data_IF_761693679512
#
_entry.id   IF_761693679512
#
_cell.length_a   1.000
_cell.length_b   1.000
_cell.length_c   1.000
_cell.angle_alpha   90.00
_cell.angle_beta   90.00
_cell.angle_gamma   90.00
#
_symmetry.space_group_name_H-M   'P 1'
#
loop_
_entity.id
_entity.type
_entity.pdbx_description
1 polymer ?
#
# COMPACT_ATOMS: atom_id res chain seq x y z
N UNK A 1 20.34 -11.35 -7.41
CA UNK A 1 18.92 -10.50 -7.53
C UNK A 1 18.45 -10.18 -5.83
N UNK A 2 17.34 -11.79 -5.98
CA UNK A 2 16.36 -11.71 -5.15
C UNK A 2 17.36 -11.93 -3.47
N UNK A 3 18.39 -12.56 -3.90
CA UNK A 3 19.14 -12.88 -3.06
C UNK A 3 19.98 -11.40 -1.98
N UNK A 4 20.00 -10.20 -3.29
CA UNK A 4 20.96 -9.23 -3.41
C UNK A 4 19.64 -8.33 -2.36
N UNK A 5 18.26 -8.24 -2.45
CA UNK A 5 17.33 -7.88 -1.70
C UNK A 5 16.86 -8.58 -0.51
N UNK A 6 17.26 -9.55 -0.18
CA UNK A 6 17.00 -10.15 1.21
C UNK A 6 18.42 -10.20 1.92
N UNK A 7 19.73 -9.87 1.54
CA UNK A 7 20.50 -9.73 2.22
C UNK A 7 20.64 -7.92 2.88
N UNK A 8 20.07 -7.42 1.83
CA UNK A 8 20.12 -6.34 2.01
C UNK A 8 18.84 -5.51 3.22
N UNK A 9 18.00 -6.54 3.26
CA UNK A 9 16.85 -6.08 3.85
C UNK A 9 17.17 -7.09 5.75
N UNK A 10 18.29 -7.48 5.57
CA UNK A 10 19.00 -8.27 7.04
C UNK A 10 19.84 -7.37 7.33
N UNK A 11 20.38 -6.69 6.26
CA UNK A 11 21.59 -5.24 6.82
C UNK A 11 20.36 -4.15 7.70
N UNK A 12 19.65 -3.41 6.93
CA UNK A 12 18.50 -2.62 7.29
C UNK A 12 17.64 -2.76 8.52
N UNK A 13 17.65 -3.94 8.73
CA UNK A 13 16.91 -4.52 9.86
C UNK A 13 17.49 -3.92 11.29
N UNK A 14 18.76 -4.09 10.91
CA UNK A 14 19.65 -3.30 12.43
C UNK A 14 19.47 -1.93 12.96
N UNK A 15 19.02 -1.28 11.92
CA UNK A 15 18.51 0.31 12.10
C UNK A 15 16.45 0.79 12.12
N UNK A 16 15.97 -0.33 11.55
CA UNK A 16 14.83 -0.11 11.09
C UNK A 16 14.28 -1.52 12.14
N UNK A 17 12.71 -1.31 12.51
CA UNK A 17 12.05 -2.56 13.00
C UNK A 17 11.40 -3.06 11.84
N UNK A 18 10.70 -2.36 11.09
CA UNK A 18 9.40 -2.94 9.94
C UNK A 18 9.72 -1.87 9.05
N UNK A 19 9.20 -2.14 7.91
CA UNK A 19 9.45 -1.60 6.52
C UNK A 19 7.95 -1.58 5.84
N UNK A 20 8.21 -0.33 5.38
CA UNK A 20 6.89 -0.02 4.34
C UNK A 20 7.24 0.50 2.92
N UNK A 21 6.56 -0.10 2.10
CA UNK A 21 6.61 0.46 0.38
C UNK A 21 5.34 0.97 0.19
N UNK A 22 4.58 2.32 -0.45
CA UNK A 22 3.85 3.07 -1.21
C UNK A 22 4.38 2.58 -2.98
N UNK A 23 3.55 1.73 -3.34
CA UNK A 23 3.12 1.05 -4.91
C UNK A 23 2.52 1.63 -5.62
N UNK A 24 2.77 2.89 -6.16
CA UNK A 24 1.65 3.89 -7.27
C UNK A 24 2.24 3.56 -8.53
N UNK A 25 1.55 4.13 -9.30
CA UNK A 25 1.78 4.53 -10.98
C UNK A 25 1.64 6.16 -11.21
N UNK A 26 1.84 6.84 -12.27
CA UNK A 26 1.87 8.20 -12.82
C UNK A 26 0.57 8.48 -12.66
N UNK A 27 -0.33 7.36 -12.77
CA UNK A 27 -2.16 7.59 -12.83
C UNK A 27 -2.68 8.09 -11.59
N UNK A 28 -1.69 8.05 -10.62
CA UNK A 28 -1.66 8.72 -8.82
C UNK A 28 -1.60 10.02 -9.01
N UNK A 29 -2.23 11.35 -9.45
CA UNK A 29 -1.55 12.01 -8.97
C UNK A 29 -1.20 13.02 -7.53
N UNK A 30 -1.79 12.53 -6.71
CA UNK A 30 -2.09 12.94 -5.58
C UNK A 30 -0.99 12.32 -4.41
N UNK A 31 -0.56 10.81 -4.76
CA UNK A 31 0.57 10.20 -4.03
C UNK A 31 2.15 11.25 -4.77
N UNK A 32 1.74 11.13 -5.94
CA UNK A 32 3.14 12.35 -6.84
C UNK A 32 3.22 13.08 -6.11
N UNK A 33 2.42 13.54 -6.27
CA UNK A 33 2.54 15.44 -5.67
C UNK A 33 2.81 15.51 -3.86
N UNK A 34 2.11 14.67 -3.19
CA UNK A 34 2.34 14.41 -1.61
C UNK A 34 4.04 14.43 -1.67
N UNK A 35 4.36 13.29 -2.17
CA UNK A 35 6.39 12.42 -2.19
C UNK A 35 6.82 13.49 -2.63
N UNK A 36 6.51 14.72 -3.35
CA UNK A 36 7.33 15.90 -3.96
C UNK A 36 7.43 17.11 -2.98
N UNK A 37 6.22 17.09 -2.26
CA UNK A 37 5.69 18.16 -1.63
C UNK A 37 7.19 18.05 -0.22
N UNK A 38 7.53 18.82 0.01
CA UNK A 38 8.73 18.87 1.34
C UNK A 38 7.93 18.80 2.37
N UNK A 39 6.79 19.58 2.49
CA UNK A 39 5.92 19.54 4.06
C UNK A 39 5.22 18.31 4.56
N UNK A 40 4.92 18.10 3.29
CA UNK A 40 4.07 16.28 3.37
C UNK A 40 5.51 15.25 3.49
N UNK A 41 6.20 15.30 2.80
CA UNK A 41 7.78 14.73 3.08
C UNK A 41 7.91 14.70 4.69
N UNK A 42 8.22 15.60 4.79
CA UNK A 42 8.71 15.67 6.47
C UNK A 42 7.26 15.25 7.23
N UNK A 43 6.41 15.19 7.56
CA UNK A 43 5.58 15.20 7.79
C UNK A 43 5.53 13.74 7.85
N UNK A 44 5.69 12.84 6.29
CA UNK A 44 6.04 11.34 6.55
C UNK A 44 6.70 10.63 7.27
N UNK A 45 8.09 11.17 7.32
CA UNK A 45 8.96 11.05 8.18
C UNK A 45 9.02 11.46 9.62
N UNK A 46 8.52 12.62 10.12
CA UNK A 46 8.04 12.91 11.70
C UNK A 46 7.22 11.56 11.64
N UNK A 47 5.92 11.34 11.17
CA UNK A 47 5.13 10.12 11.30
C UNK A 47 5.52 8.75 11.40
N UNK A 48 6.65 8.42 10.75
CA UNK A 48 7.09 6.79 10.34
C UNK A 48 8.14 7.23 11.65
N UNK A 49 8.94 7.84 12.04
CA UNK A 49 10.25 8.07 13.06
C UNK A 49 11.23 7.29 12.86
N UNK A 50 12.23 6.68 13.86
CA UNK A 50 12.97 5.96 13.93
C UNK A 50 13.24 4.42 13.28
N UNK A 51 11.38 3.81 13.76
CA UNK A 51 11.38 2.54 13.89
C UNK A 51 10.87 1.74 12.33
N UNK A 52 10.20 2.92 11.08
CA UNK A 52 9.48 2.41 10.36
C UNK A 52 9.94 2.78 9.11
N UNK A 53 10.96 2.35 8.58
CA UNK A 53 11.68 3.22 7.13
C UNK A 53 10.57 2.73 6.23
N UNK A 54 10.03 4.05 5.46
CA UNK A 54 9.32 4.20 3.97
C UNK A 54 9.54 4.16 3.14
N UNK A 55 9.78 3.29 2.16
CA UNK A 55 10.12 3.41 0.85
C UNK A 55 8.82 3.70 -0.26
N UNK A 56 8.89 4.14 -1.17
CA UNK A 56 7.90 4.80 -2.40
C UNK A 56 8.78 4.58 -3.72
N UNK A 57 7.78 3.72 -4.39
CA UNK A 57 8.29 3.74 -5.83
C UNK A 57 7.09 3.77 -7.14
N UNK A 58 7.32 3.91 -7.79
CA UNK A 58 6.93 4.40 -9.17
C UNK A 58 6.88 2.87 -9.77
N UNK A 59 5.40 2.44 -10.53
CA UNK A 59 5.10 1.10 -11.10
C UNK A 59 5.20 1.74 -12.78
N UNK A 60 4.92 0.54 -13.63
CA UNK A 60 4.72 1.12 -14.79
C UNK A 60 3.58 0.93 -15.46
N UNK A 61 3.04 1.62 -15.86
CA UNK A 61 1.20 1.83 -16.00
C UNK A 61 0.91 0.57 -16.88
N UNK A 62 0.38 0.31 -16.73
CA UNK A 62 -0.62 -0.81 -18.03
C UNK A 62 -1.24 -0.58 -19.05
N UNK A 63 -0.44 -0.91 -20.31
CA UNK A 63 -0.98 -0.55 -21.33
C UNK A 63 -2.39 -1.21 -22.20
N UNK A 64 -3.24 -0.67 -22.56
CA UNK A 64 -4.70 -1.15 -23.15
C UNK A 64 -4.31 -1.81 -24.11
N UNK A 65 -4.58 -3.12 -24.34
CA UNK A 65 -4.72 -3.81 -25.58
C UNK A 65 -5.47 -3.29 -26.77
N UNK A 66 -5.30 -2.82 -27.54
CA UNK A 66 -5.99 -2.16 -28.98
C UNK A 66 -6.68 -3.70 -29.33
N UNK A 67 -8.40 -3.34 -29.88
CA UNK A 67 -8.80 -4.44 -30.16
C UNK A 67 -8.24 -5.13 -31.91
N UNK A 68 -7.75 -6.00 -32.12
CA UNK A 68 -7.66 -6.61 -33.93
C UNK A 68 -8.65 -5.14 -34.56
N UNK A 69 -8.09 -4.89 -35.79
CA UNK A 69 -9.16 -4.16 -36.77
C UNK A 69 -10.44 -5.11 -37.55
N UNK A 70 -11.73 -4.62 -37.37
CA UNK A 70 -12.66 -5.01 -38.05
C UNK A 70 -13.30 -5.94 -36.17
N UNK A 71 -12.93 -5.95 -35.25
CA UNK A 71 -14.00 -6.73 -34.19
C UNK A 71 -14.50 -5.43 -33.27
N UNK A 72 -15.97 -5.67 -33.71
CA UNK A 72 -16.85 -4.77 -32.62
C UNK A 72 -17.18 -5.76 -31.64
N UNK A 73 -16.27 -5.26 -30.16
CA UNK A 73 -16.60 -5.73 -29.20
C UNK A 73 -17.10 -5.45 -28.64
N UNK A 74 -18.24 -6.34 -27.72
CA UNK A 74 -19.09 -6.42 -26.00
C UNK A 74 -17.87 -6.70 -25.33
N UNK A 75 -17.03 -6.79 -25.14
CA UNK A 75 -16.34 -6.82 -24.37
C UNK A 75 -15.38 -6.26 -23.46
N UNK A 76 -14.95 -6.52 -22.37
CA UNK A 76 -14.31 -6.09 -21.51
C UNK A 76 -12.67 -5.85 -21.62
N UNK A 77 -12.54 -4.10 -21.23
CA UNK A 77 -10.87 -3.98 -22.04
C UNK A 77 -9.93 -5.34 -20.88
N UNK A 78 -9.41 -5.47 -22.05
CA UNK A 78 -7.99 -6.46 -21.83
C UNK A 78 -6.68 -5.36 -21.41
N UNK A 79 -6.34 -5.99 -20.04
CA UNK A 79 -5.27 -4.70 -19.56
C UNK A 79 -3.74 -5.46 -19.88
N UNK A 80 -2.63 -5.13 -20.44
CA UNK A 80 -1.28 -5.74 -20.63
C UNK A 80 -0.44 -4.93 -18.97
N UNK A 81 -0.26 -5.99 -18.25
CA UNK A 81 0.89 -5.67 -17.34
C UNK A 81 2.39 -5.91 -18.02
N UNK A 82 2.80 -4.30 -17.49
CA UNK A 82 4.60 -4.80 -17.79
C UNK A 82 5.28 -5.24 -17.07
N UNK A 83 5.95 -6.61 -17.59
CA UNK A 83 7.26 -7.47 -17.47
C UNK A 83 7.78 -7.25 -16.08
N UNK A 84 8.30 -5.12 -16.20
CA UNK A 84 8.96 -4.83 -15.06
C UNK A 84 8.19 -4.74 -13.77
N UNK A 85 6.80 -5.12 -13.55
CA UNK A 85 6.17 -4.98 -12.66
C UNK A 85 6.18 -5.88 -12.44
N UNK A 86 6.18 -7.15 -12.52
CA UNK A 86 6.07 -8.47 -12.46
C UNK A 86 6.85 -9.04 -11.22
N UNK A 87 7.95 -8.64 -10.58
CA UNK A 87 8.87 -9.49 -9.75
C UNK A 87 8.65 -8.46 -8.46
N UNK A 88 7.64 -6.99 -8.34
CA UNK A 88 7.38 -6.87 -7.06
C UNK A 88 6.04 -7.27 -6.80
N UNK A 89 5.06 -7.89 -8.08
CA UNK A 89 3.97 -8.04 -7.55
C UNK A 89 3.85 -9.39 -7.52
N UNK A 90 4.87 -10.32 -7.84
CA UNK A 90 4.97 -11.90 -7.28
C UNK A 90 5.71 -11.71 -6.09
N UNK A 91 6.81 -10.60 -5.37
CA UNK A 91 6.76 -10.50 -4.26
C UNK A 91 6.15 -10.67 -3.40
N UNK A 92 5.10 -9.87 -3.40
CA UNK A 92 4.15 -9.28 -2.12
C UNK A 92 2.21 -9.49 -2.79
N UNK A 93 2.33 -10.50 -3.64
CA UNK A 93 1.20 -11.38 -4.50
C UNK A 93 -0.14 -10.25 -4.81
N UNK A 94 0.72 -9.28 -5.46
CA UNK A 94 -0.31 -8.40 -5.88
C UNK A 94 -0.69 -8.99 -7.66
N UNK A 95 -2.15 -8.65 -8.07
CA UNK A 95 -3.02 -9.67 -8.99
C UNK A 95 -2.33 -8.89 -10.36
N UNK A 96 -2.56 -7.42 -10.04
CA UNK A 96 -2.16 -6.66 -11.03
C UNK A 96 -2.35 -5.13 -10.86
N UNK A 97 -1.77 -4.41 -11.65
CA UNK A 97 -1.70 -2.99 -12.00
C UNK A 97 -2.78 -2.52 -11.03
N UNK A 98 -4.66 -2.94 -11.35
CA UNK A 98 -5.83 -2.33 -10.56
C UNK A 98 -5.74 -2.64 -9.25
N UNK A 99 -5.14 -3.34 -8.78
CA UNK A 99 -5.14 -2.85 -7.26
C UNK A 99 -4.25 -1.66 -7.04
N UNK A 100 -3.13 -0.92 -7.44
CA UNK A 100 -2.97 0.13 -7.09
C UNK A 100 -3.77 1.24 -6.72
N UNK A 101 -3.44 2.83 -5.84
CA UNK A 101 -2.02 2.75 -5.37
C UNK A 101 -2.18 1.87 -3.79
N UNK A 102 -1.20 1.73 -3.21
CA UNK A 102 -1.30 0.98 -2.21
C UNK A 102 0.12 0.68 -0.90
N UNK A 103 0.03 0.63 0.27
CA UNK A 103 0.69 0.77 1.21
C UNK A 103 0.77 -1.17 1.84
N UNK A 104 2.04 -1.07 1.30
CA UNK A 104 2.53 -2.82 1.84
C UNK A 104 4.19 -3.16 2.94
N UNK A 105 3.21 -2.86 4.51
CA UNK A 105 4.10 -3.39 5.30
C UNK A 105 4.74 -5.16 5.05
N UNK A 106 5.97 -4.55 5.13
CA UNK A 106 6.45 -6.21 5.34
C UNK A 106 7.71 -6.18 6.37
N UNK A 107 8.33 -7.29 6.24
CA UNK A 107 9.47 -8.06 7.05
C UNK A 107 9.87 -8.81 6.58
N UNK A 108 11.18 -9.13 6.92
CA UNK A 108 12.44 -10.25 6.55
C UNK A 108 12.23 -11.21 7.79
N UNK A 109 12.05 -12.44 7.72
CA UNK A 109 12.71 -13.62 8.99
C UNK A 109 13.75 -14.84 8.21
N UNK A 110 14.65 -15.03 8.40
CA UNK A 110 15.52 -15.96 7.80
C UNK A 110 15.49 -15.70 5.82
N UNK A 111 14.74 -16.97 5.91
CA UNK A 111 14.51 -17.28 4.25
C UNK A 111 13.19 -16.38 3.79
N UNK A 112 12.44 -15.82 4.61
CA UNK A 112 10.75 -15.66 4.49
C UNK A 112 10.35 -14.45 4.78
N UNK A 113 9.51 -13.78 3.99
CA UNK A 113 8.97 -12.59 3.90
C UNK A 113 7.44 -12.42 4.56
N UNK A 114 7.36 -12.08 5.06
CA UNK A 114 5.82 -11.74 5.68
C UNK A 114 5.22 -10.21 5.00
N UNK A 115 4.40 -10.21 4.79
CA UNK A 115 4.01 -8.37 4.27
C UNK A 115 2.12 -8.84 4.31
N UNK A 116 1.81 -7.37 4.54
CA UNK A 116 0.32 -6.92 4.38
C UNK A 116 0.42 -5.83 3.74
N UNK A 117 -0.85 -5.67 3.61
CA UNK A 117 -1.30 -5.20 1.88
C UNK A 117 -2.35 -3.99 2.58
N UNK A 118 -2.31 -2.79 2.15
CA UNK A 118 -3.61 -1.70 2.09
C UNK A 118 -3.81 -0.71 1.52
N UNK A 119 -5.06 -1.29 0.79
CA UNK A 119 -5.46 0.32 -0.30
C UNK A 119 -5.22 1.88 0.03
N UNK A 120 -4.31 2.76 -0.55
CA UNK A 120 -4.70 4.02 -0.49
C UNK A 120 -5.55 4.76 -1.53
N UNK A 121 -6.15 5.46 -0.95
CA UNK A 121 -7.19 6.14 -1.21
C UNK A 121 -6.54 7.75 -1.87
N UNK A 122 -6.30 8.13 -3.27
CA UNK A 122 -6.10 8.83 -4.18
C UNK A 122 -6.98 10.30 -4.67
N UNK A 123 -8.07 10.61 -3.75
CA UNK A 123 -8.79 11.33 -4.53
C UNK A 123 -9.06 13.01 -4.36
N UNK A 124 -7.81 13.10 -3.38
CA UNK A 124 -7.47 14.64 -3.39
C UNK A 124 -6.07 14.39 -2.72
N UNK A 125 -5.28 15.23 -2.42
CA UNK A 125 -3.72 15.70 -1.60
C UNK A 125 -4.21 14.96 -0.14
N UNK A 126 -4.92 16.14 0.28
CA UNK A 126 -5.49 15.47 2.06
C UNK A 126 -6.30 14.09 2.22
N UNK A 127 -7.39 13.99 1.24
CA UNK A 127 -7.53 12.68 1.59
C UNK A 127 -5.96 11.20 1.36
N UNK A 128 -5.71 11.82 0.26
CA UNK A 128 -4.35 10.77 0.01
C UNK A 128 -3.43 10.93 1.46
N UNK A 129 -3.00 11.93 1.79
CA UNK A 129 -2.46 11.59 3.63
C UNK A 129 -3.20 11.88 4.77
N UNK A 130 -4.43 11.72 4.66
CA UNK A 130 -5.33 11.23 5.69
C UNK A 130 -5.07 9.48 5.69
N UNK A 131 -5.32 9.36 4.27
CA UNK A 131 -5.28 7.41 4.26
C UNK A 131 -4.34 6.87 4.60
N UNK A 132 -3.11 7.65 3.88
CA UNK A 132 -1.60 7.41 4.75
C UNK A 132 -1.38 7.24 6.40
N UNK A 133 -1.82 8.69 7.02
CA UNK A 133 -1.70 8.64 7.99
C UNK A 133 -2.72 7.58 9.15
N UNK A 134 -3.66 7.51 8.57
CA UNK A 134 -4.95 6.35 9.49
C UNK A 134 -3.56 4.86 9.35
N UNK A 135 -3.23 4.18 8.57
CA UNK A 135 -2.68 3.53 8.71
C UNK A 135 -0.94 3.31 8.99
N UNK A 136 -0.61 4.36 9.61
CA UNK A 136 0.77 4.16 9.84
C UNK A 136 0.76 4.79 10.92
N UNK A 137 0.44 6.16 11.34
CA UNK A 137 -0.09 5.90 13.03
C UNK A 137 -0.31 5.48 13.92
N UNK A 138 -1.40 4.06 13.66
CA UNK A 138 -1.12 3.20 14.60
C UNK A 138 -0.36 2.14 14.45
N UNK A 139 0.40 1.95 13.33
CA UNK A 139 1.38 0.88 13.31
C UNK A 139 2.73 1.85 14.21
N UNK A 140 3.24 2.93 13.98
CA UNK A 140 3.98 2.99 14.59
C UNK A 140 3.89 3.75 16.21
N UNK A 141 2.89 3.70 16.58
CA UNK A 141 1.82 3.83 18.14
C UNK A 141 1.92 1.99 18.43
N UNK A 142 2.12 1.64 17.69
CA UNK A 142 2.42 -0.02 18.02
C UNK A 142 3.60 -0.38 18.40
N UNK A 143 4.36 -0.01 17.55
CA UNK A 143 5.92 -0.42 17.47
C UNK A 143 6.63 0.16 18.64
N UNK A 144 6.34 1.37 19.23
CA UNK A 144 7.04 1.85 19.71
C UNK A 144 6.32 1.97 21.17
N UNK A 145 4.95 1.26 21.16
CA UNK A 145 4.58 0.64 22.97
C UNK A 145 5.40 -1.01 23.12
N UNK A 146 6.11 -1.49 22.12
CA UNK A 146 6.55 -2.78 21.87
C UNK A 146 8.05 -3.13 21.72
N UNK A 147 9.07 -1.72 21.41
CA UNK A 147 10.13 -1.96 21.55
C UNK A 147 10.86 -3.09 22.08
N UNK A 148 10.53 -3.38 23.48
CA UNK A 148 11.20 -4.53 23.78
C UNK A 148 10.88 -5.93 23.64
N UNK A 149 9.86 -6.09 22.91
CA UNK A 149 9.36 -7.36 22.24
C UNK A 149 10.01 -7.58 21.08
N UNK A 150 10.22 -9.07 20.77
CA UNK A 150 10.60 -10.04 19.79
C UNK A 150 10.36 -9.39 17.87
N UNK A 151 10.87 -8.97 17.28
CA UNK A 151 10.48 -8.44 15.85
C UNK A 151 8.90 -9.41 15.63
N UNK A 152 9.21 -10.16 15.32
CA UNK A 152 8.04 -10.91 15.21
C UNK A 152 6.74 -10.75 15.47
N UNK A 153 6.50 -10.52 16.93
CA UNK A 153 5.78 -10.02 17.60
C UNK A 153 5.10 -8.54 17.36
N UNK A 154 6.23 -7.50 17.18
CA UNK A 154 6.00 -5.98 16.58
C UNK A 154 5.72 -6.49 15.43
N UNK A 155 6.13 -7.42 14.35
CA UNK A 155 5.53 -7.65 12.90
C UNK A 155 3.76 -7.53 12.84
N UNK A 156 3.52 -8.78 14.22
CA UNK A 156 2.12 -9.39 13.80
C UNK A 156 1.24 -8.13 14.59
N UNK A 157 1.22 -7.47 15.56
CA UNK A 157 0.90 -6.81 16.35
C UNK A 157 0.71 -5.37 14.96
N UNK A 158 1.74 -4.82 14.33
CA UNK A 158 1.87 -3.94 13.24
C UNK A 158 0.66 -4.38 12.19
N UNK A 159 0.68 -5.75 11.67
CA UNK A 159 -0.07 -6.49 10.62
C UNK A 159 -1.66 -5.93 11.26
N UNK A 160 -2.02 -6.58 12.59
CA UNK A 160 -2.81 -6.71 13.49
C UNK A 160 -3.83 -5.30 13.09
N UNK A 161 -2.93 -3.76 13.27
CA UNK A 161 -3.44 -2.77 13.51
C UNK A 161 -3.99 -2.43 11.60
N UNK A 162 -3.30 -2.93 10.58
CA UNK A 162 -3.46 -2.52 9.25
C UNK A 162 -4.48 -3.34 9.19
N UNK A 163 -4.85 -4.45 9.81
CA UNK A 163 -5.91 -5.52 9.10
C UNK A 163 -7.69 -4.84 9.69
N UNK A 164 -7.21 -3.68 11.46
CA UNK A 164 -8.26 -3.33 11.59
C UNK A 164 -9.04 -1.74 11.01
N UNK A 165 -7.61 -1.19 10.68
CA UNK A 165 -7.92 -0.10 9.67
C UNK A 165 -8.87 -0.80 8.51
N UNK A 166 -8.15 -1.67 7.74
CA UNK A 166 -8.78 -2.22 6.48
C UNK A 166 -10.72 -2.51 6.77
N UNK A 167 -10.41 -3.02 7.77
CA UNK A 167 -11.70 -3.91 8.13
C UNK A 167 -12.61 -3.00 8.58
N UNK A 168 -12.55 -1.88 9.48
CA UNK A 168 -13.25 -0.47 9.33
C UNK A 168 -13.57 0.31 8.02
N UNK A 169 -12.49 0.78 7.14
CA UNK A 169 -13.09 1.24 5.89
C UNK A 169 -13.70 0.07 5.18
N UNK A 170 -13.93 -1.21 5.02
CA UNK A 170 -14.84 -2.18 4.24
C UNK A 170 -16.34 -1.69 5.23
N UNK A 171 -16.60 -1.86 6.22
CA UNK A 171 -17.67 -1.64 7.62
C UNK A 171 -17.82 -0.46 6.76
N UNK A 172 -17.60 0.89 6.67
CA UNK A 172 -17.95 2.40 6.58
C UNK A 172 -18.18 2.26 5.12
N UNK A 173 -17.65 1.52 3.57
CA UNK A 173 -18.02 1.44 2.78
C UNK A 173 -19.64 0.57 2.94
N UNK A 174 -20.01 -0.50 3.27
CA UNK A 174 -21.11 -1.30 3.42
C UNK A 174 -22.36 -0.33 3.74
N UNK A 175 -21.87 0.58 5.19
CA UNK A 175 -22.63 0.99 5.94
C UNK A 175 -23.46 2.44 4.91
N UNK A 176 -22.29 3.20 4.25
CA UNK A 176 -22.29 3.89 3.54
C UNK A 176 -23.65 4.23 1.74
N UNK A 177 -23.36 2.29 1.45
CA UNK A 177 -24.01 1.61 0.51
C UNK A 177 -25.45 1.42 1.11
N UNK A 178 -25.82 1.02 2.40
CA UNK A 178 -26.97 0.50 2.86
C UNK A 178 -28.00 1.68 3.10
N UNK A 179 -27.11 2.92 3.81
CA UNK A 179 -27.48 4.08 3.47
C UNK A 179 -28.17 5.22 2.25
N UNK A 180 -27.19 5.34 1.29
CA UNK A 180 -27.67 5.38 -0.05
C UNK A 180 -28.93 4.75 -0.61
N UNK A 181 -29.19 3.63 -0.36
CA UNK A 181 -29.68 2.51 -1.15
C UNK A 181 -31.24 3.33 -0.06
N UNK A 182 -31.17 3.13 1.17
CA UNK A 182 -32.24 3.84 1.58
C UNK A 182 -32.87 5.17 1.37
N UNK A 183 -32.35 6.07 1.12
CA UNK A 183 -32.48 7.40 0.45
C UNK A 183 -33.14 7.31 -0.60
N UNK A 184 -32.59 6.45 -1.39
CA UNK A 184 -33.26 6.25 -3.18
C UNK A 184 -34.66 5.36 -2.87
N UNK A 185 -34.69 4.23 -1.92
CA UNK A 185 -36.17 3.92 -1.13
C UNK A 185 -37.16 4.67 -0.85
N UNK A 186 -36.55 5.70 -0.12
CA UNK A 186 -37.53 6.64 0.13
C UNK A 186 -38.06 7.92 -0.81
N UNK A 187 -38.98 7.17 -1.47
CA UNK A 187 -39.93 7.73 -1.59
C UNK A 187 -41.41 6.75 -1.31
#
# INVERSE_FOLDING_TARGET
MIKDLKFNIVKLQRDCALFGIILFNDSHPHIVKLLKDNDYYKALDELSGSHLAIFATVLFKPALVEPPPGVVHHMVPIWKEPKQNTKLFNLFEIKDSGSLPMFVLFNGQGSDLYFQKHPIIDTSIEETWNSLKEIIEPIVKSIDKNLEEEMPEIFKKAQWQMRRVTAKNVVKRILGLVGSLRGIAGI
#
